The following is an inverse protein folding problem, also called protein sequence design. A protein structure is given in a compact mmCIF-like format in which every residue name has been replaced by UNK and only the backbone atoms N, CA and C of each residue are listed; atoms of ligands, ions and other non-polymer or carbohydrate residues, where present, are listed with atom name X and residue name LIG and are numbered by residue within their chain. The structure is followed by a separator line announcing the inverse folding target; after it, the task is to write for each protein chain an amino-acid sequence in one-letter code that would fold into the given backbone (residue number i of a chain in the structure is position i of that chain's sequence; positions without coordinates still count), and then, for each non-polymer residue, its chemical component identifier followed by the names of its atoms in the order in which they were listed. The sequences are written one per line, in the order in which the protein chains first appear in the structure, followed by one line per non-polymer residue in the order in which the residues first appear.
data_IF_177855098263
#
_entry.id   IF_177855098263
#
_cell.length_a   1.000
_cell.length_b   1.000
_cell.length_c   1.000
_cell.angle_alpha   90.00
_cell.angle_beta   90.00
_cell.angle_gamma   90.00
#
_symmetry.space_group_name_H-M   'P 1'
#
loop_
_entity.id
_entity.type
_entity.pdbx_description
1 polymer ?
#
# COMPACT_ATOMS: atom_id res chain seq x y z
N UNK A 1 27.31 5.90 9.54
CA UNK A 1 27.14 4.35 9.91
C UNK A 1 25.87 4.02 9.25
N UNK A 2 25.71 2.51 8.68
CA UNK A 2 24.82 2.20 7.71
C UNK A 2 23.45 2.57 8.41
N UNK A 3 23.62 2.40 9.68
CA UNK A 3 22.07 2.26 10.88
C UNK A 3 21.33 3.71 10.50
N UNK A 4 21.38 5.12 9.80
CA UNK A 4 21.16 6.02 9.64
C UNK A 4 20.31 6.09 8.00
N UNK A 5 20.13 5.31 7.57
CA UNK A 5 19.16 4.76 6.28
C UNK A 5 18.21 4.30 5.84
N UNK A 6 17.63 3.29 6.95
CA UNK A 6 16.53 2.78 7.25
C UNK A 6 15.61 3.19 7.12
N UNK A 7 14.73 4.31 7.26
CA UNK A 7 13.73 5.15 6.62
C UNK A 7 13.81 6.68 6.63
N UNK A 8 13.21 7.18 5.14
CA UNK A 8 13.48 8.52 4.86
C UNK A 8 12.21 9.23 5.71
N UNK A 9 11.30 8.78 5.48
CA UNK A 9 9.79 9.81 6.68
C UNK A 9 9.21 7.95 7.41
N UNK A 10 9.07 7.95 8.76
CA UNK A 10 8.20 7.30 9.23
C UNK A 10 6.87 8.75 9.12
N UNK A 11 5.76 8.04 8.54
CA UNK A 11 4.58 8.51 8.35
C UNK A 11 3.33 8.11 9.34
N UNK A 12 3.93 7.02 10.31
CA UNK A 12 2.85 6.52 11.21
C UNK A 12 1.85 7.06 11.36
N UNK A 13 0.83 7.10 11.48
CA UNK A 13 -0.35 7.72 12.20
C UNK A 13 -0.58 8.54 11.82
N UNK A 14 0.48 9.54 10.68
CA UNK A 14 0.01 10.94 10.77
C UNK A 14 -1.39 11.29 9.28
N UNK A 15 -2.22 12.06 9.78
CA UNK A 15 -3.25 12.55 8.75
C UNK A 15 -3.50 14.03 8.41
N UNK A 16 -4.19 14.39 7.49
CA UNK A 16 -4.20 15.54 7.12
C UNK A 16 -2.78 16.09 6.57
N UNK A 17 -1.97 15.53 5.31
CA UNK A 17 -0.92 16.03 5.36
C UNK A 17 -0.53 16.03 3.87
N UNK A 18 0.81 16.95 3.56
CA UNK A 18 1.00 16.98 1.69
C UNK A 18 2.41 16.95 2.06
N UNK A 19 3.14 16.27 0.75
CA UNK A 19 4.22 15.69 0.41
C UNK A 19 4.32 16.22 -1.65
N UNK A 20 5.45 17.45 -1.13
CA UNK A 20 5.34 17.76 -2.70
C UNK A 20 6.44 17.93 -3.21
N UNK A 21 7.23 17.91 -4.83
CA UNK A 21 7.66 18.19 -5.58
C UNK A 21 9.29 17.92 -4.51
N UNK A 22 9.49 16.42 -3.60
CA UNK A 22 10.54 16.04 -3.20
C UNK A 22 11.14 14.75 -3.75
N UNK A 23 12.41 15.06 -3.92
CA UNK A 23 13.37 13.69 -4.65
C UNK A 23 13.47 12.79 -2.74
N UNK A 24 13.82 11.41 -3.06
CA UNK A 24 14.32 10.39 -1.73
C UNK A 24 15.07 9.86 -2.44
N UNK A 25 16.71 9.54 -2.28
CA UNK A 25 17.02 8.69 -2.64
C UNK A 25 18.05 7.77 -1.44
N UNK A 26 18.57 6.59 -1.68
CA UNK A 26 19.63 5.76 -0.85
C UNK A 26 19.26 6.07 0.38
N UNK A 27 17.52 5.07 0.48
CA UNK A 27 17.07 4.48 1.45
C UNK A 27 16.63 3.33 1.99
N UNK A 28 16.59 2.66 2.45
CA UNK A 28 15.93 0.80 2.80
C UNK A 28 14.61 1.03 2.38
N UNK A 29 14.10 2.06 3.04
CA UNK A 29 12.38 2.02 2.78
C UNK A 29 12.40 3.89 2.76
N UNK A 30 11.32 4.15 1.79
CA UNK A 30 11.49 5.67 1.44
C UNK A 30 10.01 6.12 2.62
N UNK A 31 8.89 5.73 2.41
CA UNK A 31 7.85 6.20 2.52
C UNK A 31 7.15 4.73 3.80
N UNK A 32 7.17 5.07 5.13
CA UNK A 32 7.01 4.10 6.18
C UNK A 32 5.91 4.35 6.44
N UNK A 33 4.45 3.50 7.24
CA UNK A 33 3.37 3.46 7.25
C UNK A 33 3.17 2.27 8.08
N UNK A 34 3.46 2.00 9.36
CA UNK A 34 3.79 1.06 10.46
C UNK A 34 2.05 0.79 10.79
N UNK A 35 1.91 0.10 11.38
CA UNK A 35 0.56 -0.38 12.08
C UNK A 35 0.73 0.10 13.47
N UNK A 36 0.20 1.39 13.87
CA UNK A 36 -0.49 1.72 15.35
C UNK A 36 -1.49 1.54 15.88
N UNK A 37 -1.83 1.23 16.62
CA UNK A 37 -2.97 1.20 17.16
C UNK A 37 -3.69 2.49 17.43
N UNK A 38 -5.07 2.63 17.26
CA UNK A 38 -5.50 4.00 17.41
C UNK A 38 -5.34 5.39 16.73
N UNK A 39 -4.18 5.17 16.23
CA UNK A 39 -3.52 6.33 15.03
C UNK A 39 -4.32 6.30 13.62
N UNK A 40 -5.56 6.78 13.16
CA UNK A 40 -5.67 6.23 12.02
C UNK A 40 -4.83 7.61 11.25
N UNK A 41 -4.34 6.83 9.85
CA UNK A 41 -4.00 7.73 8.92
C UNK A 41 -4.45 7.86 7.71
N UNK A 42 -4.69 9.47 7.56
CA UNK A 42 -6.32 10.16 6.36
C UNK A 42 -5.68 11.10 6.08
N UNK A 43 -6.59 11.43 4.91
CA UNK A 43 -6.01 12.43 4.21
C UNK A 43 -4.65 12.82 3.70
N UNK A 44 -3.95 11.87 3.56
CA UNK A 44 -2.46 11.96 2.90
C UNK A 44 -2.25 12.33 1.34
N UNK A 45 -1.77 13.30 0.94
CA UNK A 45 -1.44 13.72 -0.27
C UNK A 45 0.53 13.15 -0.72
N UNK A 46 0.21 12.86 -1.69
CA UNK A 46 1.83 12.55 -2.08
C UNK A 46 1.84 12.90 -3.57
N UNK A 47 2.35 14.01 -4.36
CA UNK A 47 2.48 14.95 -5.76
C UNK A 47 3.67 15.25 -5.87
N UNK A 48 3.96 15.28 -7.51
CA UNK A 48 5.10 15.51 -8.11
C UNK A 48 6.37 14.98 -7.07
N UNK A 49 6.55 14.06 -6.75
CA UNK A 49 7.94 13.66 -5.84
C UNK A 49 8.40 12.71 -6.66
N UNK A 50 10.12 12.73 -6.44
CA UNK A 50 10.64 11.16 -7.26
C UNK A 50 11.37 10.45 -5.84
N UNK A 51 10.92 8.84 -5.94
CA UNK A 51 11.24 8.04 -5.19
C UNK A 51 12.38 6.85 -5.99
N UNK A 52 13.75 7.57 -5.82
CA UNK A 52 14.58 6.72 -6.51
C UNK A 52 15.69 5.53 -5.30
N UNK A 53 16.15 5.40 -6.29
CA UNK A 53 17.41 3.80 -5.43
C UNK A 53 17.17 3.78 -3.99
N UNK A 54 16.02 3.17 -3.64
CA UNK A 54 15.54 1.84 -2.51
C UNK A 54 15.42 0.74 -2.43
N UNK A 55 15.50 -0.36 -0.84
CA UNK A 55 15.08 -1.41 -1.19
C UNK A 55 13.58 -0.96 -1.28
N UNK A 56 12.26 -0.23 -0.87
CA UNK A 56 11.42 -0.11 -0.68
C UNK A 56 10.89 1.28 -0.87
N UNK A 57 9.73 1.36 -1.67
CA UNK A 57 9.55 2.91 -1.96
C UNK A 57 8.40 3.09 -0.66
N UNK A 58 6.87 3.32 -0.79
CA UNK A 58 6.06 2.79 0.40
C UNK A 58 5.66 1.82 0.63
N UNK A 59 5.57 1.66 1.73
CA UNK A 59 5.10 0.38 3.02
C UNK A 59 4.07 0.77 3.55
N UNK A 60 3.03 0.25 2.98
CA UNK A 60 1.22 0.36 4.01
C UNK A 60 1.17 -0.81 4.66
N UNK A 61 1.58 -0.81 6.18
CA UNK A 61 1.57 -1.90 7.20
C UNK A 61 0.44 -1.74 7.53
N UNK A 62 -0.19 -3.37 8.10
CA UNK A 62 -1.39 -3.58 9.06
C UNK A 62 -1.52 -4.25 9.77
N UNK A 63 -2.54 -4.47 11.08
CA UNK A 63 -2.50 -5.46 11.74
C UNK A 63 -2.92 -6.71 11.05
N UNK A 64 -2.48 -7.47 11.20
CA UNK A 64 -3.12 -8.82 11.09
C UNK A 64 -3.83 -9.50 12.29
N UNK A 65 -3.94 -9.13 13.50
CA UNK A 65 -4.94 -9.53 14.53
C UNK A 65 -6.02 -8.85 14.89
N UNK A 66 -7.00 -9.28 14.88
CA UNK A 66 -8.38 -8.74 14.58
C UNK A 66 -8.71 -8.54 16.52
N UNK A 67 -8.30 -8.88 17.34
CA UNK A 67 -8.18 -8.81 18.72
C UNK A 67 -7.89 -7.73 19.25
N UNK A 68 -6.71 -7.02 17.84
CA UNK A 68 -6.62 -5.26 18.57
C UNK A 68 -6.50 -4.59 17.47
N UNK A 69 -6.73 -3.14 18.31
CA UNK A 69 -7.53 -2.03 17.57
C UNK A 69 -7.27 -1.56 16.37
N UNK A 70 -8.19 -1.46 15.53
CA UNK A 70 -7.86 -1.50 13.77
C UNK A 70 -7.26 -0.37 13.98
N UNK A 71 -5.91 0.06 13.16
CA UNK A 71 -5.49 1.30 12.32
C UNK A 71 -6.75 1.51 10.95
N UNK A 72 -6.98 2.59 10.85
CA UNK A 72 -7.36 2.80 9.80
C UNK A 72 -6.19 3.88 8.49
N UNK A 73 -5.96 3.37 7.73
CA UNK A 73 -5.14 3.88 6.65
C UNK A 73 -6.25 4.40 5.45
N UNK A 74 -6.60 5.31 5.08
CA UNK A 74 -7.82 5.82 3.79
C UNK A 74 -7.81 7.12 3.26
N UNK A 75 -8.03 7.44 2.23
CA UNK A 75 -8.45 8.42 1.77
C UNK A 75 -6.89 9.24 1.08
N UNK A 76 -6.06 8.36 0.90
CA UNK A 76 -4.84 8.80 0.01
C UNK A 76 -4.81 9.07 -1.10
N UNK A 77 -4.13 9.74 -1.85
CA UNK A 77 -3.66 10.58 -2.84
C UNK A 77 -2.08 10.60 -3.49
N UNK A 78 -1.95 9.63 -4.29
CA UNK A 78 -0.84 9.28 -4.42
C UNK A 78 -0.02 9.85 -6.14
N UNK A 79 -0.58 10.81 -6.97
CA UNK A 79 -0.06 11.38 -8.42
C UNK A 79 1.25 12.30 -8.96
N UNK A 80 1.30 11.79 -9.88
CA UNK A 80 2.29 12.70 -10.52
C UNK A 80 4.13 12.31 -9.94
N UNK A 81 3.86 10.88 -9.34
CA UNK A 81 5.33 11.08 -8.64
C UNK A 81 6.29 9.80 -9.72
N UNK A 82 6.92 10.06 -10.12
CA UNK A 82 8.27 9.00 -10.44
C UNK A 82 8.59 7.87 -9.12
N UNK A 83 8.80 6.60 -9.38
CA UNK A 83 9.46 5.62 -9.22
C UNK A 83 10.36 4.77 -9.54
N UNK A 84 11.99 4.82 -9.09
CA UNK A 84 12.84 4.55 -10.06
C UNK A 84 13.81 3.62 -9.42
N UNK A 85 14.41 2.48 -9.74
CA UNK A 85 15.39 1.40 -9.28
C UNK A 85 15.18 1.25 -7.94
N UNK A 86 14.17 0.89 -7.78
CA UNK A 86 13.81 -0.09 -6.77
C UNK A 86 13.58 -1.36 -6.19
N UNK A 87 14.27 -1.73 -5.42
CA UNK A 87 14.83 -3.39 -5.37
C UNK A 87 13.77 -4.35 -5.43
N UNK A 88 12.99 -4.06 -4.66
CA UNK A 88 11.86 -4.72 -4.27
C UNK A 88 10.33 -4.46 -4.95
N UNK A 89 9.87 -3.46 -4.11
CA UNK A 89 8.58 -2.96 -4.14
C UNK A 89 8.51 -1.74 -4.01
N UNK A 90 7.95 -1.09 -5.23
CA UNK A 90 7.48 0.96 -5.32
C UNK A 90 6.28 0.74 -4.22
N UNK A 91 5.42 0.75 -4.66
CA UNK A 91 4.27 0.51 -3.64
C UNK A 91 3.96 -1.06 -3.11
N UNK A 92 3.75 -0.96 -1.44
CA UNK A 92 3.37 -2.00 -1.32
C UNK A 92 2.41 -2.44 0.24
N UNK A 93 1.29 -2.75 0.04
CA UNK A 93 0.69 -2.88 1.27
C UNK A 93 0.49 -4.77 1.98
N UNK A 94 1.69 -5.22 3.22
CA UNK A 94 1.33 -5.89 3.95
C UNK A 94 0.76 -6.44 5.37
N UNK A 95 0.41 -7.42 5.56
CA UNK A 95 0.09 -7.96 6.80
C UNK A 95 1.57 -7.87 7.79
N UNK A 96 1.24 -7.30 8.97
CA UNK A 96 2.96 -7.46 9.67
C UNK A 96 2.72 -9.19 10.03
N UNK A 97 3.84 -9.75 9.59
CA UNK A 97 4.30 -10.87 9.21
C UNK A 97 3.90 -11.98 10.86
N UNK A 98 4.17 -11.30 12.40
CA UNK A 98 3.89 -11.72 13.11
C UNK A 98 2.28 -12.06 13.35
N UNK A 99 1.42 -11.16 12.79
CA UNK A 99 -0.12 -10.94 13.14
C UNK A 99 -1.03 -12.17 11.97
N UNK A 100 -0.85 -13.02 11.29
CA UNK A 100 -1.23 -13.87 10.67
C UNK A 100 -2.60 -13.02 9.67
N UNK A 101 -3.76 -13.64 9.49
CA UNK A 101 -4.68 -12.41 8.39
C UNK A 101 -5.99 -12.83 8.93
N UNK A 102 -6.99 -11.70 8.71
CA UNK A 102 -7.53 -10.98 7.86
C UNK A 102 -7.40 -9.55 7.56
N UNK A 103 -7.97 -9.03 6.63
CA UNK A 103 -7.83 -7.25 6.21
C UNK A 103 -8.63 -6.63 7.03
N UNK A 104 -9.82 -7.13 7.50
CA UNK A 104 -10.77 -6.50 7.78
C UNK A 104 -11.29 -6.14 8.76
N UNK A 105 -11.99 -5.15 9.29
CA UNK A 105 -12.58 -4.98 10.61
C UNK A 105 -13.76 -6.21 11.38
N UNK A 106 -13.60 -6.92 12.44
CA UNK A 106 -14.02 -8.02 12.56
C UNK A 106 -15.56 -7.99 12.74
N UNK A 107 -16.02 -6.22 13.16
CA UNK A 107 -16.84 -5.87 13.35
C UNK A 107 -17.73 -5.04 12.05
N UNK A 108 -17.20 -4.62 11.54
CA UNK A 108 -17.74 -4.01 10.45
C UNK A 108 -17.90 -4.56 9.01
N UNK A 109 -16.99 -5.78 8.28
CA UNK A 109 -16.31 -6.43 7.54
C UNK A 109 -15.52 -5.03 6.68
N UNK A 110 -15.52 -3.97 6.93
CA UNK A 110 -14.81 -2.89 6.36
C UNK A 110 -12.91 -3.49 5.82
N UNK A 111 -11.99 -2.98 4.85
CA UNK A 111 -10.75 -3.16 5.32
C UNK A 111 -9.95 -1.86 5.87
N UNK A 112 -9.20 -2.30 6.02
CA UNK A 112 -8.50 -1.12 6.87
C UNK A 112 -7.47 -0.24 6.27
N UNK A 113 -7.03 -0.64 5.21
CA UNK A 113 -6.49 0.06 4.04
C UNK A 113 -7.48 0.31 2.85
N UNK A 114 -7.51 1.49 2.69
CA UNK A 114 -8.97 1.85 1.77
C UNK A 114 -9.36 3.10 1.30
N UNK A 115 -9.90 3.32 -0.03
CA UNK A 115 -10.02 5.05 -0.33
C UNK A 115 -8.66 5.09 -0.87
N UNK A 116 -7.93 4.50 -1.78
CA UNK A 116 -6.65 5.02 -1.61
C UNK A 116 -6.60 5.50 -3.50
N UNK A 117 -6.14 6.39 -4.12
CA UNK A 117 -6.21 7.08 -5.53
C UNK A 117 -4.66 7.11 -5.88
N UNK A 118 -4.53 6.29 -6.82
CA UNK A 118 -2.95 6.39 -7.48
C UNK A 118 -3.29 7.17 -9.01
N UNK A 119 -3.05 7.98 -9.52
CA UNK A 119 -2.91 8.25 -11.12
C UNK A 119 -1.75 8.89 -11.49
N UNK A 120 -1.46 8.94 -12.95
CA UNK A 120 -0.32 9.39 -13.59
C UNK A 120 1.15 9.23 -12.74
N UNK A 121 1.20 8.52 -12.67
CA UNK A 121 2.20 8.02 -12.02
C UNK A 121 3.53 6.62 -13.16
N UNK A 122 4.59 7.41 -12.59
CA UNK A 122 5.73 6.50 -13.67
C UNK A 122 6.48 5.45 -12.91
N UNK A 123 6.35 4.24 -12.78
CA UNK A 123 7.17 3.41 -12.43
C UNK A 123 7.82 2.33 -13.02
N UNK A 124 9.64 2.59 -12.75
CA UNK A 124 10.28 1.90 -13.67
C UNK A 124 11.20 1.61 -13.01
N UNK A 125 12.00 0.31 -13.66
CA UNK A 125 13.32 -0.57 -12.92
C UNK A 125 13.26 -0.99 -11.41
N UNK A 126 11.87 -1.66 -11.74
CA UNK A 126 11.68 -2.22 -10.03
C UNK A 126 11.68 -3.37 -10.15
N UNK A 127 12.41 -4.12 -8.68
CA UNK A 127 12.81 -5.62 -8.69
C UNK A 127 13.91 -6.00 -8.97
N UNK A 128 14.50 -5.11 -9.36
CA UNK A 128 16.10 -5.52 -9.42
C UNK A 128 17.12 -4.60 -8.46
N UNK A 129 17.98 -5.89 -7.78
CA UNK A 129 18.96 -5.14 -6.75
C UNK A 129 19.79 -4.48 -7.30
N UNK A 130 19.83 -3.00 -7.32
CA UNK A 130 20.64 -1.64 -7.51
C UNK A 130 22.50 -2.23 -7.59
N UNK A 131 22.71 -3.07 -6.63
CA UNK A 131 24.05 -3.72 -6.05
C UNK A 131 24.22 -4.65 -6.89
N UNK A 132 23.64 -5.49 -7.30
CA UNK A 132 23.70 -6.66 -8.27
C UNK A 132 22.32 -6.82 -9.71
N UNK A 133 22.40 -5.85 -10.72
CA UNK A 133 21.76 -6.58 -11.77
C UNK A 133 21.29 -7.90 -12.23
N UNK A 134 22.18 -8.78 -12.10
CA UNK A 134 21.41 -10.12 -12.54
C UNK A 134 20.98 -10.72 -11.11
N UNK A 135 20.87 -10.65 -10.65
CA UNK A 135 19.55 -11.16 -9.10
C UNK A 135 17.99 -10.03 -9.15
N UNK A 136 16.94 -10.76 -9.16
CA UNK A 136 15.97 -10.58 -9.07
C UNK A 136 15.64 -9.94 -7.34
N UNK A 137 15.06 -8.89 -7.23
CA UNK A 137 14.99 -8.95 -5.73
C UNK A 137 14.39 -10.06 -4.77
N UNK A 138 14.58 -10.78 -3.64
CA UNK A 138 14.34 -11.83 -3.16
C UNK A 138 13.36 -12.18 -2.77
N UNK A 139 12.09 -11.03 -2.84
CA UNK A 139 10.49 -11.14 -2.51
C UNK A 139 9.86 -9.60 -2.87
N UNK A 140 9.97 -9.81 -4.41
CA UNK A 140 9.15 -8.87 -5.09
C UNK A 140 8.32 -9.13 -6.25
N UNK A 141 7.24 -9.48 -6.00
CA UNK A 141 6.26 -10.43 -6.96
C UNK A 141 5.88 -9.14 -8.04
N UNK A 142 5.84 -7.82 -7.32
CA UNK A 142 5.55 -6.83 -7.98
C UNK A 142 5.57 -5.08 -8.05
N UNK A 143 5.99 -4.25 -8.78
CA UNK A 143 6.08 -3.18 -8.84
C UNK A 143 5.27 -2.44 -8.12
N UNK A 144 4.10 -3.24 -7.65
CA UNK A 144 2.79 -2.30 -7.27
C UNK A 144 2.09 -3.78 -7.11
N UNK A 145 2.16 -3.51 -5.18
CA UNK A 145 0.99 -4.72 -4.52
C UNK A 145 0.18 -3.97 -3.76
N UNK A 146 -0.72 -4.15 -3.85
CA UNK A 146 -1.89 -4.23 -2.57
C UNK A 146 -2.69 -5.11 -2.40
N UNK A 147 -2.25 -5.93 -1.45
CA UNK A 147 -3.11 -7.45 -0.15
C UNK A 147 -3.83 -6.59 0.70
N UNK A 148 -4.90 -7.09 0.75
CA UNK A 148 -6.17 -6.97 1.67
C UNK A 148 -6.17 -5.56 1.85
N UNK A 149 -6.04 -4.69 0.89
CA UNK A 149 -7.21 -3.35 0.57
C UNK A 149 -8.31 -3.26 -0.40
N UNK A 150 -9.01 -2.58 -0.42
CA UNK A 150 -10.32 -1.86 -0.94
C UNK A 150 -10.51 -0.75 -1.55
N UNK A 151 -11.25 -0.63 -2.25
CA UNK A 151 -11.19 0.93 -3.23
C UNK A 151 -10.33 1.31 -3.13
N UNK A 152 -9.35 1.08 -4.02
CA UNK A 152 -8.27 1.65 -4.95
C UNK A 152 -8.73 1.83 -6.12
N UNK A 153 -8.29 3.20 -6.95
CA UNK A 153 -8.60 3.59 -7.83
C UNK A 153 -6.90 3.71 -8.36
N UNK A 154 -6.58 2.93 -9.51
CA UNK A 154 -5.10 2.74 -10.24
C UNK A 154 -5.23 3.34 -12.02
N UNK A 155 -5.19 4.60 -11.90
CA UNK A 155 -5.72 5.35 -13.20
C UNK A 155 -4.52 5.57 -14.45
N UNK A 156 -4.18 5.71 -15.38
CA UNK A 156 -3.31 6.30 -16.05
C UNK A 156 -2.07 6.63 -15.04
N UNK A 157 -1.56 5.40 -14.51
CA UNK A 157 -0.05 5.21 -13.99
C UNK A 157 0.67 4.39 -16.16
N UNK A 158 2.16 4.53 -15.78
CA UNK A 158 2.69 3.81 -16.70
C UNK A 158 4.11 2.77 -15.57
N UNK A 159 3.48 1.72 -15.94
CA UNK A 159 4.40 0.71 -15.18
C UNK A 159 5.77 -0.09 -15.87
N UNK A 160 6.77 -0.37 -16.50
CA UNK A 160 7.90 -0.90 -17.41
C UNK A 160 9.02 -1.24 -16.96
N UNK A 161 9.68 -2.25 -17.29
CA UNK A 161 10.95 -2.51 -17.16
C UNK A 161 11.01 -3.37 -15.40
N UNK A 162 10.25 -4.02 -15.01
CA UNK A 162 9.89 -4.75 -13.72
C UNK A 162 10.45 -6.09 -13.48
N UNK A 163 10.94 -6.66 -12.68
CA UNK A 163 11.42 -7.80 -12.59
C UNK A 163 10.41 -9.08 -12.06
N UNK A 164 9.60 -8.51 -11.37
CA UNK A 164 8.30 -9.27 -11.19
C UNK A 164 6.52 -8.93 -12.11
N UNK A 165 5.71 -9.34 -11.17
CA UNK A 165 4.36 -8.48 -12.28
C UNK A 165 4.12 -6.78 -12.07
N UNK A 166 3.53 -6.05 -12.94
CA UNK A 166 3.50 -4.75 -13.25
C UNK A 166 2.88 -4.43 -12.02
N UNK A 167 1.70 -5.02 -11.43
CA UNK A 167 1.21 -5.02 -10.50
C UNK A 167 0.10 -6.00 -10.26
N UNK A 168 -0.15 -6.29 -8.57
CA UNK A 168 -0.89 -7.33 -8.02
C UNK A 168 -1.88 -6.70 -7.36
N UNK A 169 -3.08 -7.06 -7.30
CA UNK A 169 -3.88 -6.87 -6.29
C UNK A 169 -4.53 -8.25 -6.01
N UNK A 170 -4.30 -8.76 -4.61
CA UNK A 170 -4.67 -9.69 -4.01
C UNK A 170 -5.87 -9.60 -3.00
N UNK A 171 -7.19 -9.76 -2.86
CA UNK A 171 -7.55 -10.14 -2.01
C UNK A 171 -7.40 -11.44 -1.06
N UNK A 172 -7.00 -10.95 0.36
CA UNK A 172 -7.14 -12.29 1.07
C UNK A 172 -7.71 -13.57 1.17
N UNK A 173 -7.20 -14.69 0.62
CA UNK A 173 -8.39 -16.23 1.16
C UNK A 173 -8.51 -16.25 2.18
N UNK A 174 -10.12 -16.07 2.25
CA UNK A 174 -11.14 -16.55 3.73
C UNK A 174 -11.07 -17.58 3.70
N UNK A 175 -11.33 -18.92 4.97
CA UNK A 175 -12.14 -19.83 4.77
C UNK A 175 -13.50 -19.53 5.50
N UNK A 176 -14.52 -19.74 4.54
CA UNK A 176 -15.87 -19.53 5.02
C UNK A 176 -15.94 -18.45 4.52
N UNK A 177 -16.60 -17.73 3.24
CA UNK A 177 -17.30 -16.20 3.13
C UNK A 177 -18.76 -16.38 3.35
N UNK A 178 -18.94 -16.89 4.63
CA UNK A 178 -20.14 -16.56 4.91
C UNK A 178 -20.45 -15.66 6.15
N UNK A 179 -20.10 -14.12 5.95
CA UNK A 179 -20.62 -13.45 6.84
C UNK A 179 -22.05 -13.33 6.07
N UNK A 180 -23.43 -13.72 7.30
CA UNK A 180 -24.36 -13.70 7.31
C UNK A 180 -24.22 -12.39 7.74
N UNK A 181 -25.26 -11.31 6.72
CA UNK A 181 -25.58 -10.46 6.82
C UNK A 181 -26.68 -10.26 7.88
N UNK A 182 -26.60 -9.75 8.89
CA UNK A 182 -27.78 -9.43 9.64
C UNK A 182 -29.09 -9.14 8.74
N UNK A 183 -30.01 -10.05 8.76
CA UNK A 183 -31.00 -10.04 7.72
C UNK A 183 -31.51 -9.14 6.98
N UNK A 184 -30.49 -8.56 6.34
CA UNK A 184 -31.01 -7.40 5.55
C UNK A 184 -31.96 -8.23 4.21
N UNK A 185 -33.32 -7.48 4.44
CA UNK A 185 -34.23 -7.94 3.24
C UNK A 185 -33.76 -7.46 2.35
N UNK A 186 -34.38 -7.82 1.09
CA UNK A 186 -34.05 -7.70 0.02
C UNK A 186 -34.63 -6.62 -0.13
N UNK A 187 -34.01 -5.83 -0.53
CA UNK A 187 -34.99 -4.41 -1.20
C UNK A 187 -35.02 -5.20 -1.85
N UNK A 188 -36.95 -5.10 -3.13
CA UNK A 188 -36.58 -5.26 -4.10
C UNK A 188 -36.01 -4.64 -4.94
N UNK A 189 -35.52 -5.54 -6.27
CA UNK A 189 -35.15 -5.26 -7.48
C UNK A 189 -35.30 -4.20 -7.78
N UNK A 190 -34.39 -2.64 -7.42
CA UNK A 190 -34.52 -1.67 -8.40
C UNK A 190 -34.33 0.13 -7.74
N UNK A 191 -34.17 0.03 -6.37
CA UNK A 191 -34.22 1.17 -5.88
C UNK A 191 -32.48 1.96 -5.74
N UNK A 192 -31.85 1.20 -6.63
CA UNK A 192 -30.27 2.11 -6.98
C UNK A 192 -30.23 2.75 -7.81
N UNK A 193 -31.33 3.09 -8.82
CA UNK A 193 -30.07 3.97 -10.08
C UNK A 193 -31.21 5.14 -10.03
N UNK A 194 -30.97 5.71 -9.28
CA UNK A 194 -31.33 7.33 -9.77
C UNK A 194 -30.18 7.90 -9.93
#
# INVERSE_FOLDING_TARGET
DAEDQKVALDITGKSHWELSGITFSFFHTILHESYRPNTPSEFVKIDNCHFHTAVYGLRLLRAGDLTKPLKQTRFWTVTNNEWSHIDETAVFSKPLAEMGAPGRDPKTGVSVIRDLYFANNHFHHIGFAFENPYFAGRHAPAAVSFASATNITFIHNNIEIVGGYAAQMRYGQHAADAFVYPDIQPSAYGDNLM
#
